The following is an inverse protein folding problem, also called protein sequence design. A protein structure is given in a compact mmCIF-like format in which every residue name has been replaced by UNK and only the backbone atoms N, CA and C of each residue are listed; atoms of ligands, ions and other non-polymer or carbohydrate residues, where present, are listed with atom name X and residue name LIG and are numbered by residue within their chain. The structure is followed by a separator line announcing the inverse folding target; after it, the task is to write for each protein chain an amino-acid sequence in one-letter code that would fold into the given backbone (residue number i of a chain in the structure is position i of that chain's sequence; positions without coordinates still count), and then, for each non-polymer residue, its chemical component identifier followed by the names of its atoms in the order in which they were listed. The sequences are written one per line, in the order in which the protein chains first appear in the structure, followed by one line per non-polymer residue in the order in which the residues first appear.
data_IF_071045273718
#
_entry.id   IF_071045273718
#
_cell.length_a   1.000
_cell.length_b   1.000
_cell.length_c   1.000
_cell.angle_alpha   90.00
_cell.angle_beta   90.00
_cell.angle_gamma   90.00
#
_symmetry.space_group_name_H-M   'P 1'
#
loop_
_entity.id
_entity.type
_entity.pdbx_description
1 polymer ?
#
# COMPACT_ATOMS: atom_id res chain seq x y z
N UNK A 1 11.26 7.63 11.26
CA UNK A 1 10.30 6.31 10.70
C UNK A 1 9.72 5.87 9.64
N UNK A 2 10.10 4.36 9.68
CA UNK A 2 10.03 4.05 8.28
C UNK A 2 8.47 3.11 8.08
N UNK A 3 7.64 3.82 7.45
CA UNK A 3 6.18 4.34 7.07
C UNK A 3 6.23 2.31 5.74
N UNK A 4 4.93 1.74 5.86
CA UNK A 4 4.59 0.81 5.42
C UNK A 4 3.36 0.75 4.76
N UNK A 5 2.71 0.81 3.49
CA UNK A 5 1.37 1.64 3.40
C UNK A 5 1.27 0.36 1.97
N UNK A 6 0.32 -0.76 2.77
CA UNK A 6 -0.21 -1.85 1.58
C UNK A 6 -1.81 -0.87 1.47
N UNK A 7 -2.10 -0.84 -0.44
CA UNK A 7 -2.81 -0.74 -0.73
C UNK A 7 -3.50 -1.30 -2.08
N UNK A 8 -4.51 -1.35 -2.31
CA UNK A 8 -4.92 -1.71 -3.84
C UNK A 8 -4.47 -0.92 -5.12
N UNK A 9 -4.01 -1.88 -6.10
CA UNK A 9 -3.26 -1.15 -7.13
C UNK A 9 -4.02 -0.01 -7.94
N UNK A 10 -5.39 0.18 -7.90
CA UNK A 10 -6.06 1.05 -8.20
C UNK A 10 -5.91 2.51 -7.50
N UNK A 11 -5.43 2.17 -6.46
CA UNK A 11 -5.22 3.54 -5.38
C UNK A 11 -4.09 3.99 -5.36
N UNK A 12 -3.01 3.61 -5.61
CA UNK A 12 -1.77 3.68 -6.36
C UNK A 12 -1.25 5.24 -6.50
N UNK A 13 -1.52 5.20 -7.82
CA UNK A 13 -1.15 6.94 -8.37
C UNK A 13 -2.03 8.00 -7.72
N UNK A 14 -3.36 7.73 -7.74
CA UNK A 14 -3.79 8.80 -6.70
C UNK A 14 -2.78 9.32 -5.31
N UNK A 15 -2.97 8.09 -4.31
CA UNK A 15 -1.93 7.98 -3.48
C UNK A 15 -0.77 8.81 -3.04
N UNK A 16 0.34 8.23 -4.41
CA UNK A 16 1.89 9.23 -4.77
C UNK A 16 1.37 10.35 -5.03
N UNK A 17 0.18 11.47 -5.44
CA UNK A 17 -0.33 12.44 -6.03
C UNK A 17 -0.48 12.90 -4.69
N UNK A 18 -1.38 12.79 -3.90
CA UNK A 18 -1.24 13.31 -2.71
C UNK A 18 -0.36 13.12 -1.82
N UNK A 19 0.44 12.19 -1.83
CA UNK A 19 1.68 12.51 -0.97
C UNK A 19 3.00 13.43 -1.27
N UNK A 20 2.83 13.57 -2.90
CA UNK A 20 3.68 14.65 -3.22
C UNK A 20 3.05 16.24 -3.12
N UNK A 21 1.42 16.33 -2.69
CA UNK A 21 1.33 17.33 -2.43
C UNK A 21 1.86 17.94 -1.56
N UNK A 22 1.38 16.86 -0.34
CA UNK A 22 1.61 16.98 0.84
C UNK A 22 3.35 17.56 1.31
N UNK A 23 4.12 17.38 0.20
CA UNK A 23 5.26 17.56 0.18
C UNK A 23 6.02 16.28 0.65
N UNK A 24 5.81 14.96 1.04
CA UNK A 24 6.34 14.07 1.11
C UNK A 24 6.70 13.15 -0.48
N UNK A 25 8.31 13.26 -0.56
CA UNK A 25 8.70 12.19 -1.52
C UNK A 25 9.91 11.50 -1.25
N UNK A 26 9.82 10.56 -2.36
CA UNK A 26 10.99 9.63 -2.25
C UNK A 26 10.16 8.11 -1.30
N UNK A 27 9.01 8.00 -1.47
CA UNK A 27 8.25 7.04 -1.61
C UNK A 27 9.06 5.34 -2.73
N UNK A 28 8.84 4.58 -2.06
CA UNK A 28 9.63 3.52 -2.81
C UNK A 28 8.63 2.22 -3.28
N UNK A 29 7.81 1.80 -4.15
CA UNK A 29 6.80 0.65 -4.45
C UNK A 29 7.25 -0.81 -4.99
N UNK A 30 6.29 -1.47 -4.18
CA UNK A 30 6.59 -2.96 -4.44
C UNK A 30 5.07 -3.06 -4.68
N UNK A 31 5.61 -4.28 -5.66
CA UNK A 31 4.47 -5.60 -6.29
C UNK A 31 4.33 -6.44 -4.59
N UNK A 32 3.16 -6.35 -4.77
CA UNK A 32 2.62 -7.64 -3.35
C UNK A 32 1.60 -7.62 -3.47
N UNK A 33 1.21 -9.13 -3.06
CA UNK A 33 -0.03 -9.70 -3.01
C UNK A 33 -0.56 -9.97 -1.28
N UNK A 34 -1.72 -10.01 -1.20
CA UNK A 34 -2.54 -10.24 0.16
C UNK A 34 -2.31 -11.73 0.21
N UNK A 35 -2.49 -12.34 1.72
CA UNK A 35 -2.70 -13.78 1.80
C UNK A 35 -3.42 -14.41 1.41
N UNK A 36 -5.26 -13.91 1.40
CA UNK A 36 -6.18 -14.79 1.10
C UNK A 36 -6.19 -14.41 -0.27
N UNK A 37 -5.66 -13.40 -0.96
CA UNK A 37 -5.74 -13.65 -2.77
C UNK A 37 -4.81 -14.72 -3.08
N UNK A 38 -3.54 -14.86 -3.00
CA UNK A 38 -2.48 -15.78 -3.04
C UNK A 38 -3.19 -17.44 -2.72
N UNK A 39 -3.79 -17.41 -1.34
CA UNK A 39 -4.51 -18.73 -1.10
C UNK A 39 -5.30 -18.65 -1.94
N UNK A 40 -6.47 -17.75 -2.27
CA UNK A 40 -7.32 -18.53 -3.15
C UNK A 40 -6.97 -19.23 -4.61
N UNK A 41 -5.88 -18.16 -4.73
CA UNK A 41 -5.33 -18.49 -6.29
C UNK A 41 -4.91 -19.93 -6.13
N UNK A 42 -3.92 -19.97 -5.39
CA UNK A 42 -3.35 -21.57 -5.29
C UNK A 42 -3.43 -22.36 -4.83
N UNK A 43 -4.44 -22.55 -3.91
CA UNK A 43 -5.01 -23.48 -2.65
C UNK A 43 -6.23 -23.86 -3.37
N UNK A 44 -7.17 -22.99 -3.70
CA UNK A 44 -8.36 -23.51 -4.40
C UNK A 44 -8.11 -24.52 -5.49
N UNK A 45 -7.18 -24.56 -6.03
CA UNK A 45 -7.34 -25.62 -7.55
C UNK A 45 -8.51 -25.62 -8.19
N UNK A 46 -9.51 -24.37 -7.62
CA UNK A 46 -10.87 -24.43 -8.58
C UNK A 46 -10.31 -23.77 -10.14
N UNK A 47 -11.05 -24.22 -11.64
CA UNK A 47 -11.32 -23.55 -12.49
C UNK A 47 -11.73 -21.95 -12.15
N UNK A 48 -13.14 -22.37 -11.30
CA UNK A 48 -13.30 -21.06 -10.86
C UNK A 48 -11.97 -20.03 -10.14
N UNK A 49 -11.61 -20.53 -9.65
CA UNK A 49 -10.64 -19.47 -8.61
C UNK A 49 -9.52 -18.92 -10.05
N UNK A 50 -9.19 -19.73 -10.88
CA UNK A 50 -8.37 -19.60 -11.84
C UNK A 50 -9.28 -18.32 -13.13
N UNK A 51 -10.36 -18.85 -13.21
CA UNK A 51 -11.20 -17.79 -14.26
C UNK A 51 -11.32 -16.23 -13.34
N UNK A 52 -11.14 -16.11 -12.19
CA UNK A 52 -11.59 -14.88 -11.52
C UNK A 52 -10.34 -14.30 -11.55
N UNK A 53 -9.31 -14.99 -11.32
CA UNK A 53 -7.73 -14.71 -11.39
C UNK A 53 -7.31 -13.70 -12.98
N UNK A 54 -8.09 -14.49 -13.86
CA UNK A 54 -8.15 -13.97 -14.96
C UNK A 54 -8.67 -13.00 -15.67
N UNK A 55 -9.83 -12.62 -15.16
CA UNK A 55 -11.44 -11.71 -15.38
C UNK A 55 -10.91 -10.15 -14.63
N UNK A 56 -9.99 -10.36 -13.31
CA UNK A 56 -10.13 -9.77 -12.90
C UNK A 56 -8.95 -9.38 -12.20
N UNK A 57 -7.58 -9.36 -12.85
CA UNK A 57 -6.11 -9.78 -12.30
C UNK A 57 -5.61 -8.47 -11.77
N UNK A 58 -6.74 -7.03 -11.47
CA UNK A 58 -5.74 -6.45 -10.45
C UNK A 58 -6.91 -6.29 -9.46
N UNK A 59 -7.55 -7.16 -9.33
CA UNK A 59 -7.87 -7.32 -7.88
C UNK A 59 -7.12 -7.99 -7.04
N UNK A 60 -5.98 -9.22 -7.48
CA UNK A 60 -5.16 -9.54 -6.74
C UNK A 60 -3.92 -8.93 -6.23
N UNK A 61 -3.77 -8.05 -7.00
CA UNK A 61 -2.63 -6.81 -6.72
C UNK A 61 -2.28 -5.94 -5.83
N UNK A 62 -1.63 -6.14 -4.38
CA UNK A 62 -1.38 -4.65 -4.12
C UNK A 62 -0.27 -4.03 -3.97
N UNK A 63 -0.41 -2.76 -3.17
CA UNK A 63 1.11 -2.30 -3.76
C UNK A 63 1.32 -1.93 -2.27
N UNK A 64 2.27 -1.87 -2.15
CA UNK A 64 3.69 -2.05 -0.95
C UNK A 64 4.49 -0.93 -0.77
N UNK A 65 3.83 0.58 -0.75
CA UNK A 65 4.59 1.54 -0.60
C UNK A 65 5.48 2.15 1.12
N UNK A 66 6.49 1.95 0.95
CA UNK A 66 7.32 2.65 2.03
C UNK A 66 8.09 3.69 1.70
N UNK A 67 8.89 4.61 2.68
CA UNK A 67 9.00 5.39 2.68
C UNK A 67 9.59 5.84 4.04
N UNK A 68 10.85 6.83 4.00
CA UNK A 68 11.34 7.31 5.48
C UNK A 68 11.15 8.78 5.50
N UNK A 69 10.34 8.59 6.96
CA UNK A 69 9.99 10.10 6.89
C UNK A 69 9.87 10.35 8.63
N UNK A 70 10.20 12.10 9.20
CA UNK A 70 10.45 12.27 10.23
C UNK A 70 8.72 11.89 10.95
N UNK A 71 9.08 12.39 12.10
CA UNK A 71 8.11 11.52 13.09
C UNK A 71 6.81 12.70 13.26
N UNK A 72 7.42 13.72 12.52
CA UNK A 72 6.36 14.66 12.53
C UNK A 72 5.17 14.56 11.64
N UNK A 73 6.03 14.26 10.27
CA UNK A 73 5.34 14.12 8.86
C UNK A 73 4.35 12.52 9.11
N UNK A 74 4.60 11.68 9.46
CA UNK A 74 4.06 10.49 9.95
C UNK A 74 2.06 10.62 9.99
N UNK A 75 1.69 11.34 10.25
CA UNK A 75 0.25 11.61 10.38
C UNK A 75 0.07 12.13 9.39
N UNK A 76 0.90 13.46 8.60
CA UNK A 76 0.06 13.92 7.19
C UNK A 76 0.17 13.01 6.50
N UNK A 77 1.60 11.84 6.76
CA UNK A 77 1.21 10.91 5.32
C UNK A 77 0.48 10.12 5.34
N UNK A 78 -0.25 9.79 6.09
CA UNK A 78 -1.50 8.70 6.32
C UNK A 78 -2.74 9.44 5.79
N UNK A 79 -2.82 10.90 6.66
CA UNK A 79 -4.18 11.36 6.24
C UNK A 79 -4.29 11.37 4.87
N UNK A 80 -3.33 11.92 3.63
CA UNK A 80 -2.79 12.23 2.36
C UNK A 80 -3.67 10.78 1.72
N UNK A 81 -2.88 9.55 2.66
CA UNK A 81 -3.16 7.89 1.74
C UNK A 81 -4.76 7.87 1.98
N UNK A 82 -5.50 8.09 3.11
CA UNK A 82 -6.52 8.50 3.52
C UNK A 82 -7.89 8.84 2.83
N UNK A 83 -7.35 9.89 2.10
CA UNK A 83 -8.20 10.52 1.02
C UNK A 83 -7.84 10.09 -0.05
N UNK A 84 -7.68 9.03 -0.07
CA UNK A 84 -7.96 8.61 -1.48
C UNK A 84 -8.20 6.87 -1.01
N UNK A 85 -7.45 6.33 -0.09
CA UNK A 85 -8.07 4.67 0.05
C UNK A 85 -8.91 4.72 1.17
N UNK A 86 -9.71 5.65 1.57
CA UNK A 86 -10.53 5.53 2.44
C UNK A 86 -9.88 5.40 3.85
N UNK A 87 -10.77 5.90 5.24
CA UNK A 87 -10.13 5.79 6.33
C UNK A 87 -9.95 4.08 6.41
N UNK A 88 -8.72 4.03 6.86
CA UNK A 88 -7.78 2.52 7.31
C UNK A 88 -8.34 1.78 8.42
N UNK A 89 -9.85 2.27 9.59
CA UNK A 89 -10.26 1.83 9.97
C UNK A 89 -11.40 0.85 9.21
N UNK A 90 -11.57 1.56 7.80
CA UNK A 90 -12.58 0.41 7.03
C UNK A 90 -12.16 -0.51 6.42
N UNK A 91 -13.17 -1.61 6.43
CA UNK A 91 -12.04 -2.98 5.74
C UNK A 91 -12.46 -2.68 4.49
N UNK A 92 -10.89 -3.58 4.22
CA UNK A 92 -10.81 -3.43 2.72
C UNK A 92 -10.04 -2.16 2.00
N UNK A 93 -9.55 -0.91 3.31
CA UNK A 93 -9.79 0.20 2.39
C UNK A 93 -7.62 -0.08 2.54
N UNK A 94 -7.27 -0.89 3.09
CA UNK A 94 -5.87 -1.06 3.08
C UNK A 94 -5.29 -1.10 4.62
N UNK A 95 -3.89 -1.22 4.94
CA UNK A 95 -3.12 -1.08 6.01
C UNK A 95 -1.84 -0.26 5.96
N UNK A 96 -1.78 0.79 7.42
CA UNK A 96 -0.63 1.35 6.99
C UNK A 96 0.21 1.16 8.58
N UNK A 97 1.29 1.38 8.78
CA UNK A 97 1.83 1.37 9.71
C UNK A 97 3.31 1.43 10.00
N UNK A 98 4.16 2.12 10.86
CA UNK A 98 5.15 2.64 11.30
C UNK A 98 6.20 1.56 11.90
N UNK A 99 8.04 1.72 11.77
CA UNK A 99 8.62 0.88 12.29
C UNK A 99 9.70 2.25 12.63
N UNK A 100 10.69 2.24 14.01
CA UNK A 100 11.32 3.18 14.30
C UNK A 100 12.69 3.27 13.10
N UNK A 101 13.21 3.94 12.87
CA UNK A 101 14.59 3.99 12.07
C UNK A 101 15.77 4.35 12.95
N UNK A 102 17.00 3.22 13.33
CA UNK A 102 17.74 3.88 14.00
C UNK A 102 18.73 4.26 13.47
N UNK A 103 19.30 4.59 12.06
CA UNK A 103 19.89 5.00 11.24
C UNK A 103 19.66 5.29 10.21
N UNK A 104 19.42 6.19 9.02
CA UNK A 104 19.56 6.61 7.86
C UNK A 104 20.56 7.60 7.41
N UNK A 105 20.87 7.26 6.18
CA UNK A 105 21.81 8.01 4.71
C UNK A 105 21.11 8.39 4.26
N UNK A 106 21.38 9.35 3.46
CA UNK A 106 21.16 9.80 2.17
C UNK A 106 19.48 10.02 1.65
N UNK A 107 18.94 10.92 2.68
CA UNK A 107 17.78 11.26 2.50
C UNK A 107 17.88 12.83 2.23
N UNK A 108 17.54 13.31 1.21
CA UNK A 108 17.25 14.89 1.19
C UNK A 108 16.50 15.49 2.33
#
# INVERSE_FOLDING_TARGET
MLMFVLIRVEKLEPALNKLEHAGLRGATVLSSRGMAMTLDKYCDGSFLGSLRAMMEPDREENRTVFMVLKDEDVERAVAAVEEVAGSFNTPNSGIAFTLPVDFVKGIQ
#
